data_IF_424446049960
#
_entry.id   IF_424446049960
#
_cell.length_a   1.000
_cell.length_b   1.000
_cell.length_c   1.000
_cell.angle_alpha   90.00
_cell.angle_beta   90.00
_cell.angle_gamma   90.00
#
_symmetry.space_group_name_H-M   'P 1'
#
loop_
_entity.id
_entity.type
_entity.pdbx_description
1 polymer ?
#
# COMPACT_ATOMS: atom_id res chain seq x y z
N UNK A 1 28.52 30.64 -78.19
CA UNK A 1 27.78 31.01 -76.31
C UNK A 1 27.56 29.40 -75.85
N UNK A 2 28.33 29.38 -75.01
CA UNK A 2 28.11 27.87 -73.95
C UNK A 2 27.70 28.00 -72.93
N UNK A 3 26.22 27.43 -72.41
CA UNK A 3 25.23 28.18 -71.56
C UNK A 3 25.87 26.42 -70.14
N UNK A 4 25.55 27.04 -69.28
CA UNK A 4 26.69 26.32 -68.17
C UNK A 4 25.04 26.09 -67.63
N UNK A 5 25.06 25.04 -67.10
CA UNK A 5 23.87 24.39 -66.23
C UNK A 5 23.84 24.55 -64.83
N UNK A 6 23.43 25.17 -64.26
CA UNK A 6 23.31 25.45 -62.50
C UNK A 6 22.72 23.94 -61.79
N UNK A 7 23.66 23.22 -61.06
CA UNK A 7 23.34 22.56 -60.25
C UNK A 7 22.52 22.86 -59.19
N UNK A 8 21.18 22.40 -58.96
CA UNK A 8 21.09 23.00 -57.49
C UNK A 8 20.61 22.34 -56.47
N UNK A 9 21.79 22.10 -55.77
CA UNK A 9 21.62 21.19 -54.72
C UNK A 9 20.56 21.32 -54.08
N UNK A 10 19.92 20.14 -53.34
CA UNK A 10 18.82 20.21 -52.25
C UNK A 10 19.73 19.57 -51.28
N UNK A 11 19.36 20.48 -50.37
CA UNK A 11 19.88 20.26 -48.74
C UNK A 11 18.87 19.38 -47.95
N UNK A 12 18.29 18.38 -48.02
CA UNK A 12 17.67 17.24 -46.97
C UNK A 12 18.00 17.17 -45.43
N UNK A 13 17.31 18.17 -45.29
CA UNK A 13 17.55 18.15 -43.46
C UNK A 13 16.63 17.17 -43.17
N UNK A 14 17.55 16.97 -42.40
CA UNK A 14 17.38 15.42 -41.76
C UNK A 14 16.90 15.99 -40.16
N UNK A 15 15.41 15.88 -40.37
CA UNK A 15 15.01 16.25 -38.60
C UNK A 15 15.29 14.87 -37.75
N UNK A 16 16.36 14.63 -37.44
CA UNK A 16 16.56 13.59 -36.05
C UNK A 16 15.33 13.45 -34.99
N UNK A 17 14.52 13.07 -34.88
CA UNK A 17 13.59 12.50 -33.85
C UNK A 17 14.68 12.14 -32.95
N UNK A 18 14.91 13.06 -32.05
CA UNK A 18 15.68 12.27 -30.49
C UNK A 18 14.34 11.92 -30.04
N UNK A 19 14.07 10.80 -29.57
CA UNK A 19 13.45 10.42 -28.77
C UNK A 19 13.37 11.09 -27.35
N UNK A 20 12.43 12.28 -26.97
CA UNK A 20 12.75 12.87 -26.16
C UNK A 20 12.47 12.03 -24.32
N UNK A 21 13.91 12.29 -24.13
CA UNK A 21 13.76 11.86 -22.45
C UNK A 21 13.16 11.87 -21.79
N UNK A 22 11.68 10.61 -21.51
CA UNK A 22 11.15 11.80 -20.50
C UNK A 22 11.56 11.08 -18.84
N UNK A 23 11.60 12.40 -18.49
CA UNK A 23 12.43 12.72 -16.87
C UNK A 23 11.54 11.78 -15.95
N UNK A 24 12.32 11.72 -14.82
CA UNK A 24 11.34 11.10 -13.42
C UNK A 24 10.54 12.51 -13.04
N UNK A 25 9.60 12.08 -13.11
CA UNK A 25 8.11 13.20 -12.76
C UNK A 25 7.83 12.87 -10.57
N UNK A 26 7.90 14.12 -10.17
CA UNK A 26 7.53 13.97 -8.72
C UNK A 26 6.91 14.97 -8.55
N UNK A 27 5.24 14.90 -8.22
CA UNK A 27 4.31 15.66 -8.18
C UNK A 27 3.66 15.64 -6.67
N UNK A 28 3.75 16.46 -5.55
CA UNK A 28 2.80 16.55 -4.47
C UNK A 28 1.19 17.64 -4.34
N UNK A 29 0.48 16.87 -3.58
CA UNK A 29 -0.50 17.73 -2.99
C UNK A 29 -1.59 17.49 -4.37
N UNK A 30 -1.68 15.92 -4.98
CA UNK A 30 -3.02 16.34 -6.12
C UNK A 30 -4.14 15.70 -5.40
N UNK A 31 -5.04 16.40 -5.44
CA UNK A 31 -6.46 16.20 -5.23
C UNK A 31 -6.78 14.43 -6.56
N UNK A 32 -7.15 13.41 -5.06
CA UNK A 32 -7.49 12.04 -6.18
C UNK A 32 -9.45 11.82 -5.68
N UNK A 33 -9.67 12.43 -4.11
CA UNK A 33 -10.80 12.29 -4.45
C UNK A 33 -11.34 13.67 -3.36
N UNK A 34 -12.59 13.75 -2.88
CA UNK A 34 -13.60 14.76 -2.28
C UNK A 34 -14.59 14.52 -1.88
N UNK A 35 -14.41 13.63 -0.75
CA UNK A 35 -15.50 12.98 -0.39
C UNK A 35 -16.23 14.29 1.11
N UNK A 36 -17.57 14.63 1.17
CA UNK A 36 -17.79 15.51 2.34
C UNK A 36 -17.49 16.68 2.11
N UNK A 37 -17.10 17.25 0.84
CA UNK A 37 -16.37 18.54 0.05
C UNK A 37 -14.62 18.50 0.97
N UNK A 38 -13.99 17.60 1.60
CA UNK A 38 -12.98 17.58 1.92
C UNK A 38 -12.05 16.71 0.91
N UNK A 39 -10.66 17.57 0.62
CA UNK A 39 -9.89 17.01 -0.32
C UNK A 39 -9.62 15.96 0.02
N UNK A 40 -9.19 14.37 -0.67
CA UNK A 40 -7.89 13.89 -0.37
C UNK A 40 -6.77 14.01 -1.17
N UNK A 41 -5.82 13.83 -0.63
CA UNK A 41 -4.45 14.02 -1.39
C UNK A 41 -3.85 12.73 -1.69
N UNK A 42 -2.81 13.16 -2.66
CA UNK A 42 -1.46 11.98 -2.68
C UNK A 42 -0.21 12.67 -3.28
N UNK A 43 0.90 12.24 -3.04
CA UNK A 43 2.15 12.36 -3.68
C UNK A 43 2.23 11.73 -4.66
N UNK A 44 3.30 11.35 -5.29
CA UNK A 44 3.82 11.10 -6.38
C UNK A 44 5.01 10.56 -7.15
N UNK A 45 5.59 9.53 -7.30
CA UNK A 45 6.57 9.58 -8.16
C UNK A 45 6.49 8.27 -9.27
N UNK A 46 7.08 9.30 -10.38
CA UNK A 46 7.33 8.46 -12.22
C UNK A 46 8.33 7.99 -12.46
N UNK A 47 9.31 7.21 -12.54
CA UNK A 47 10.40 6.79 -12.90
C UNK A 47 10.80 7.28 -13.92
N UNK A 48 11.55 7.47 -14.39
CA UNK A 48 12.67 7.92 -16.03
C UNK A 48 11.65 6.94 -16.79
N UNK A 49 11.85 7.42 -18.55
CA UNK A 49 11.72 6.55 -19.44
C UNK A 49 10.22 6.64 -20.05
N UNK A 50 9.71 5.81 -21.07
CA UNK A 50 8.68 5.89 -21.23
C UNK A 50 7.86 5.11 -20.78
N UNK A 51 7.91 3.69 -19.84
CA UNK A 51 7.04 3.10 -19.35
C UNK A 51 6.22 1.96 -20.13
N UNK A 52 5.13 1.52 -19.99
CA UNK A 52 4.38 1.88 -18.78
C UNK A 52 5.24 1.12 -17.39
N UNK A 53 5.09 1.72 -16.65
CA UNK A 53 5.81 1.22 -14.87
C UNK A 53 5.10 0.24 -14.18
N UNK A 54 5.43 -0.64 -13.76
CA UNK A 54 4.82 -0.90 -12.40
C UNK A 54 4.56 0.20 -11.57
N UNK A 55 3.54 -0.03 -10.86
CA UNK A 55 3.04 0.86 -9.99
C UNK A 55 2.87 0.25 -8.21
N UNK A 56 3.02 1.55 -7.13
CA UNK A 56 2.25 1.04 -5.96
C UNK A 56 1.58 2.05 -5.20
N UNK A 57 0.04 1.56 -4.54
CA UNK A 57 -0.12 2.31 -4.05
C UNK A 57 0.30 2.22 -2.36
N UNK A 58 0.80 3.63 -1.86
CA UNK A 58 1.11 3.90 -0.39
C UNK A 58 0.17 3.93 0.66
N UNK A 59 -0.29 3.43 1.53
CA UNK A 59 -0.73 3.61 2.88
C UNK A 59 -0.33 3.75 3.80
N UNK A 60 -0.37 5.06 4.77
CA UNK A 60 0.32 4.99 5.89
C UNK A 60 -0.30 4.45 7.19
N UNK A 61 0.14 4.20 8.06
CA UNK A 61 -0.37 3.57 9.50
C UNK A 61 -0.93 5.08 10.11
N UNK A 62 -0.86 4.94 11.35
CA UNK A 62 -1.22 6.00 12.34
C UNK A 62 -2.99 5.19 13.34
N UNK A 63 -2.91 4.21 13.29
CA UNK A 63 -4.39 3.60 14.06
C UNK A 63 -5.43 4.12 14.28
N UNK A 64 -5.61 4.56 12.53
CA UNK A 64 -6.58 4.83 12.07
C UNK A 64 -7.04 6.87 12.20
N UNK A 65 -6.51 6.85 13.22
CA UNK A 65 -6.93 8.77 13.69
C UNK A 65 -5.82 9.82 13.27
N UNK A 66 -4.57 9.35 13.10
CA UNK A 66 -3.59 9.79 12.73
C UNK A 66 -2.39 9.72 11.29
N UNK A 67 -1.36 10.59 11.34
CA UNK A 67 -0.74 10.44 10.20
C UNK A 67 -1.45 11.06 8.92
N UNK A 68 -0.48 10.94 7.67
CA UNK A 68 -0.77 11.47 6.12
C UNK A 68 0.24 10.75 5.74
N UNK A 69 0.42 10.72 4.24
CA UNK A 69 0.62 10.17 3.06
C UNK A 69 2.29 10.63 3.21
N UNK A 70 3.03 11.36 3.84
CA UNK A 70 4.27 11.86 4.18
C UNK A 70 4.77 11.09 5.49
N UNK A 71 4.06 10.12 6.40
CA UNK A 71 4.71 9.83 7.74
C UNK A 71 4.45 8.32 7.42
N UNK A 72 5.44 7.22 8.27
CA UNK A 72 5.55 5.97 8.26
C UNK A 72 5.96 5.26 6.92
N UNK A 73 4.86 5.15 6.18
CA UNK A 73 5.24 4.53 4.47
C UNK A 73 6.57 5.39 3.86
N UNK A 74 6.94 6.41 4.85
CA UNK A 74 8.24 6.57 3.72
C UNK A 74 8.95 5.99 3.30
N UNK A 75 9.56 4.77 4.12
CA UNK A 75 10.66 4.32 4.17
C UNK A 75 10.63 3.55 2.96
N UNK A 76 9.85 3.38 2.37
CA UNK A 76 8.84 2.34 0.95
C UNK A 76 9.44 2.90 -0.23
N UNK A 77 9.66 4.44 -0.37
CA UNK A 77 9.84 5.68 -1.50
C UNK A 77 10.92 5.26 -2.28
N UNK A 78 12.33 5.39 -1.67
CA UNK A 78 13.18 5.32 -2.10
C UNK A 78 13.62 3.58 -2.16
N UNK A 79 12.97 2.83 -1.79
CA UNK A 79 13.00 1.30 -2.48
C UNK A 79 12.24 0.94 -3.27
N UNK A 80 11.30 1.88 -3.71
CA UNK A 80 10.13 1.87 -4.99
C UNK A 80 10.78 2.23 -6.16
N UNK A 81 11.37 3.92 -5.98
CA UNK A 81 12.37 4.51 -7.12
C UNK A 81 13.11 3.88 -7.72
N UNK A 82 14.50 3.10 -6.50
CA UNK A 82 15.34 2.82 -7.57
C UNK A 82 15.00 1.73 -7.67
N UNK A 83 13.53 0.42 -7.39
CA UNK A 83 13.15 -0.54 -8.14
C UNK A 83 13.01 -0.18 -9.32
N UNK A 84 12.76 0.43 -10.00
CA UNK A 84 11.61 1.21 -11.36
C UNK A 84 10.29 1.36 -11.18
N UNK A 85 9.58 1.52 -10.12
CA UNK A 85 8.13 1.29 -9.80
C UNK A 85 7.77 3.28 -9.96
N UNK A 86 6.59 3.34 -9.94
CA UNK A 86 5.78 4.53 -9.82
C UNK A 86 5.18 4.07 -8.60
N UNK A 87 4.95 5.57 -7.86
CA UNK A 87 4.56 5.28 -6.30
C UNK A 87 3.52 6.49 -6.17
N UNK A 88 2.17 6.08 -5.15
CA UNK A 88 1.28 7.16 -4.99
C UNK A 88 1.13 6.93 -3.27
N UNK A 89 1.23 7.78 -2.86
CA UNK A 89 1.46 7.97 -1.11
C UNK A 89 0.07 8.68 -0.85
N UNK A 90 -1.10 8.16 -0.46
CA UNK A 90 -2.05 8.89 -0.14
C UNK A 90 -2.28 9.69 1.19
N UNK A 91 -3.83 9.85 1.45
CA UNK A 91 -3.91 10.80 2.48
C UNK A 91 -5.22 9.96 2.53
N UNK A 92 -6.11 9.16 3.75
CA UNK A 92 -7.38 8.66 3.56
C UNK A 92 -7.95 8.87 4.71
N UNK A 93 -9.59 9.07 5.02
CA UNK A 93 -10.02 9.98 6.20
C UNK A 93 -9.95 9.24 7.48
N UNK A 94 -9.44 10.03 7.86
CA UNK A 94 -8.87 9.28 9.78
C UNK A 94 -10.63 9.91 10.18
N UNK A 95 -10.23 9.02 11.63
CA UNK A 95 -11.69 8.78 12.63
C UNK A 95 -11.38 10.08 13.09
N UNK A 96 -12.91 10.83 13.86
CA UNK A 96 -13.86 10.17 13.73
C UNK A 96 -14.54 10.11 12.52
N UNK A 97 -14.14 11.29 11.58
CA UNK A 97 -15.09 11.51 10.24
C UNK A 97 -14.69 10.04 9.07
N UNK A 98 -13.02 9.48 9.18
CA UNK A 98 -13.09 8.65 8.49
C UNK A 98 -13.46 7.44 9.10
N UNK A 99 -14.13 6.66 9.77
CA UNK A 99 -14.81 5.26 10.43
C UNK A 99 -14.76 4.43 9.69
N UNK A 100 -14.39 3.18 9.18
CA UNK A 100 -15.03 1.95 9.06
C UNK A 100 -16.35 2.59 8.02
N UNK A 101 -16.83 2.26 7.16
CA UNK A 101 -16.12 1.51 5.73
C UNK A 101 -15.50 3.19 5.26
N UNK A 102 -15.73 4.80 5.68
CA UNK A 102 -15.29 5.39 4.71
C UNK A 102 -13.78 5.41 4.08
N UNK A 103 -12.95 4.71 5.45
CA UNK A 103 -11.26 5.12 4.87
C UNK A 103 -10.97 4.07 4.03
N UNK A 104 -11.53 2.75 3.72
CA UNK A 104 -11.71 1.79 3.01
C UNK A 104 -11.94 2.38 1.82
N UNK A 105 -13.41 2.88 1.09
CA UNK A 105 -13.54 3.61 0.29
C UNK A 105 -12.79 4.90 -0.35
N UNK A 106 -12.03 5.15 0.37
CA UNK A 106 -10.60 6.09 0.22
C UNK A 106 -9.54 5.61 -0.74
N UNK A 107 -9.19 4.19 -0.10
CA UNK A 107 -7.76 3.72 -0.73
C UNK A 107 -8.90 3.11 -2.22
N UNK A 108 -9.86 2.39 -1.87
CA UNK A 108 -10.84 2.10 -3.37
C UNK A 108 -10.52 3.22 -4.24
N UNK A 109 -10.86 4.51 -4.01
CA UNK A 109 -11.10 5.95 -5.15
C UNK A 109 -9.44 6.22 -5.55
N UNK A 110 -8.61 5.86 -4.60
CA UNK A 110 -7.38 6.01 -4.80
C UNK A 110 -7.04 5.19 -6.13
N UNK A 111 -7.52 3.40 -5.95
CA UNK A 111 -7.08 2.75 -6.90
C UNK A 111 -7.57 3.07 -8.29
N UNK A 112 -8.82 3.91 -8.13
CA UNK A 112 -10.18 4.26 -9.47
C UNK A 112 -9.20 5.07 -10.01
N UNK A 113 -8.44 6.62 -9.28
CA UNK A 113 -8.16 7.23 -9.66
C UNK A 113 -6.85 7.22 -10.59
N UNK A 114 -5.41 6.02 -9.84
CA UNK A 114 -4.61 5.83 -10.38
C UNK A 114 -4.92 5.08 -11.87
N UNK A 115 -5.77 4.36 -11.94
CA UNK A 115 -6.34 3.53 -13.35
C UNK A 115 -6.78 4.42 -14.24
N UNK A 116 -7.78 5.50 -13.67
CA UNK A 116 -7.90 6.22 -14.40
C UNK A 116 -6.73 7.25 -15.31
N UNK A 117 -6.06 7.77 -14.41
CA UNK A 117 -5.01 8.65 -14.85
C UNK A 117 -3.75 7.77 -15.58
N UNK A 118 -4.12 6.35 -15.59
CA UNK A 118 -2.64 5.67 -15.87
C UNK A 118 -1.75 6.26 -17.63
N UNK A 119 -2.45 6.62 -17.98
CA UNK A 119 -2.08 7.11 -19.60
C UNK A 119 -0.90 8.38 -19.12
N UNK A 120 -1.80 9.33 -18.72
CA UNK A 120 -0.73 10.43 -17.79
C UNK A 120 0.24 10.06 -17.17
N UNK A 121 0.26 9.01 -16.73
CA UNK A 121 1.61 8.96 -15.30
C UNK A 121 2.44 7.40 -15.99
N UNK A 122 2.17 6.76 -17.43
CA UNK A 122 2.58 5.84 -17.53
C UNK A 122 2.88 5.09 -16.74
N UNK A 123 1.85 4.86 -16.40
CA UNK A 123 1.25 3.44 -15.34
C UNK A 123 0.84 2.16 -16.14
N UNK A 124 1.31 0.91 -15.97
CA UNK A 124 0.61 -0.02 -16.49
C UNK A 124 -0.62 -0.97 -15.18
N UNK A 125 -1.74 -0.36 -15.97
CA UNK A 125 -3.30 -0.47 -15.26
C UNK A 125 -3.29 -2.03 -14.74
N UNK A 126 -2.30 -3.11 -15.35
CA UNK A 126 -2.44 -4.59 -14.75
C UNK A 126 -0.95 -4.81 -13.63
N UNK A 127 -0.77 -3.76 -13.20
CA UNK A 127 0.73 -3.88 -12.42
C UNK A 127 0.68 -2.97 -11.17
N UNK A 128 -0.47 -2.96 -10.93
CA UNK A 128 -0.94 -2.18 -9.45
C UNK A 128 -0.63 -2.88 -8.27
N UNK A 129 -0.10 -2.66 -7.47
CA UNK A 129 0.28 -2.82 -5.93
C UNK A 129 -0.24 -2.16 -5.02
N UNK A 130 -1.30 -2.80 -4.02
CA UNK A 130 -1.34 -1.90 -2.86
C UNK A 130 -0.11 -2.40 -1.84
N UNK A 131 0.27 -1.25 -0.66
CA UNK A 131 1.22 -1.55 0.10
C UNK A 131 0.57 -0.43 1.49
N UNK A 132 0.40 -1.26 2.74
CA UNK A 132 -0.06 -0.49 3.57
C UNK A 132 1.21 -1.17 4.80
N UNK A 133 0.83 -0.31 5.96
CA UNK A 133 1.95 0.18 7.12
C UNK A 133 0.63 -0.22 8.50
N UNK A 134 0.76 -1.23 9.28
CA UNK A 134 -0.07 -1.03 10.43
C UNK A 134 -1.68 -0.58 10.50
N UNK A 135 -2.61 0.51 10.39
CA UNK A 135 -3.71 0.71 10.15
C UNK A 135 -3.87 0.78 8.85
N UNK A 136 -3.01 0.92 7.66
CA UNK A 136 -2.82 1.00 6.52
C UNK A 136 -2.45 0.05 6.34
N UNK A 137 -2.06 -1.38 6.21
CA UNK A 137 -1.87 -2.52 6.35
C UNK A 137 -3.34 -3.37 6.58
N UNK A 138 -3.89 -2.77 7.47
CA UNK A 138 -5.14 -3.60 7.47
C UNK A 138 -5.98 -2.94 6.07
N UNK A 139 -5.88 -1.37 6.22
CA UNK A 139 -6.99 -0.93 4.98
C UNK A 139 -6.24 -1.82 3.44
N UNK A 140 -5.19 -1.77 2.99
CA UNK A 140 -4.47 -3.13 2.33
C UNK A 140 -5.45 -4.07 2.14
N UNK A 141 -5.04 -4.92 3.21
CA UNK A 141 -5.81 -6.24 3.58
C UNK A 141 -6.87 -6.21 3.29
N UNK A 142 -7.73 -5.80 3.97
CA UNK A 142 -9.56 -5.25 3.80
C UNK A 142 -9.97 -5.09 2.25
N UNK A 143 -9.49 -4.28 1.39
CA UNK A 143 -9.12 -3.84 -0.25
C UNK A 143 -9.18 -5.34 -1.04
N UNK A 144 -7.81 -5.82 -0.46
CA UNK A 144 -7.11 -6.74 -1.11
C UNK A 144 -8.45 -8.31 -0.89
N UNK A 145 -8.97 -8.32 0.67
CA UNK A 145 -9.78 -9.50 0.40
C UNK A 145 -11.58 -9.34 -0.39
N UNK A 146 -11.37 -7.93 -0.38
CA UNK A 146 -12.92 -7.63 -1.40
C UNK A 146 -12.95 -6.83 -2.54
N UNK A 147 -11.94 -7.13 -3.36
CA UNK A 147 -11.96 -7.07 -4.49
C UNK A 147 -13.05 -7.10 -5.75
N UNK A 148 -13.21 -5.73 -5.97
CA UNK A 148 -14.29 -6.02 -6.99
C UNK A 148 -13.22 -5.70 -8.52
N UNK A 149 -14.02 -5.41 -10.15
CA UNK A 149 -13.07 -5.33 -11.11
C UNK A 149 -12.78 -4.21 -10.89
N UNK A 150 -13.06 -2.70 -10.52
CA UNK A 150 -12.45 -1.75 -10.35
C UNK A 150 -11.56 -1.39 -9.65
N UNK A 151 -11.40 -2.13 -8.48
CA UNK A 151 -10.25 -2.30 -7.45
C UNK A 151 -9.61 -3.04 -7.27
N UNK A 152 -9.80 -4.29 -8.36
CA UNK A 152 -8.61 -5.49 -8.54
C UNK A 152 -7.17 -5.00 -8.43
N UNK A 153 -6.34 -5.54 -7.36
CA UNK A 153 -5.17 -5.20 -8.27
C UNK A 153 -4.03 -6.17 -8.04
N UNK A 154 -2.81 -6.35 -8.71
CA UNK A 154 -1.72 -7.68 -8.94
C UNK A 154 -0.97 -8.10 -7.76
N UNK A 155 -0.82 -7.53 -6.67
CA UNK A 155 -0.49 -7.64 -5.50
C UNK A 155 -0.86 -6.99 -4.27
N UNK A 156 -0.46 -7.44 -3.06
CA UNK A 156 -0.90 -6.44 -1.98
C UNK A 156 0.13 -6.95 -0.82
N UNK A 157 1.17 -6.03 -0.36
CA UNK A 157 1.77 -6.16 0.71
C UNK A 157 1.72 -5.69 2.36
N UNK A 158 1.61 -6.16 2.85
CA UNK A 158 1.46 -5.42 4.53
C UNK A 158 2.45 -5.97 5.67
N UNK A 159 2.69 -4.60 5.87
CA UNK A 159 3.33 -4.79 7.20
C UNK A 159 2.40 -4.42 7.93
N UNK A 160 2.69 -5.47 8.96
CA UNK A 160 2.54 -5.57 10.84
C UNK A 160 0.85 -5.18 10.90
N UNK A 161 0.23 -5.68 9.65
CA UNK A 161 -1.39 -5.14 9.62
C UNK A 161 -2.25 -6.18 10.83
N UNK A 162 -3.06 -5.51 11.65
CA UNK A 162 -3.66 -6.43 12.48
C UNK A 162 -4.85 -7.09 11.55
N UNK A 163 -4.76 -8.68 11.11
CA UNK A 163 -5.84 -9.29 10.00
C UNK A 163 -7.00 -10.18 10.83
N UNK A 164 -6.96 -10.05 11.88
CA UNK A 164 -7.65 -10.24 12.98
C UNK A 164 -8.59 -9.16 14.16
N UNK A 165 -9.00 -8.60 13.62
CA UNK A 165 -9.81 -7.59 14.46
C UNK A 165 -9.92 -8.03 16.26
N UNK A 166 -10.77 -8.83 16.08
CA UNK A 166 -11.75 -9.63 17.13
C UNK A 166 -10.55 -9.97 18.35
N UNK A 167 -9.59 -10.80 17.64
CA UNK A 167 -7.98 -11.32 18.18
C UNK A 167 -7.42 -10.29 18.99
N UNK A 168 -7.24 -9.03 18.27
CA UNK A 168 -6.64 -7.66 18.13
C UNK A 168 -7.05 -7.23 19.92
N UNK A 169 -8.58 -7.07 19.98
CA UNK A 169 -8.86 -6.38 20.37
C UNK A 169 -9.21 -6.88 21.95
N UNK A 170 -9.15 -8.70 21.33
CA UNK A 170 -9.42 -9.36 23.06
C UNK A 170 -7.92 -9.50 23.84
N UNK A 171 -6.54 -9.74 22.76
CA UNK A 171 -5.41 -9.30 23.17
C UNK A 171 -4.79 -8.28 24.24
N UNK A 172 -5.90 -7.31 23.73
CA UNK A 172 -5.63 -5.73 24.34
C UNK A 172 -5.98 -5.82 25.41
N UNK A 173 -7.13 -6.11 25.53
CA UNK A 173 -8.19 -6.23 26.78
C UNK A 173 -7.44 -7.83 28.13
N UNK A 174 -7.34 -8.83 27.47
CA UNK A 174 -7.00 -9.71 28.09
C UNK A 174 -5.19 -9.47 28.93
N UNK A 175 -4.28 -9.21 27.83
CA UNK A 175 -3.01 -8.98 28.01
C UNK A 175 -2.47 -7.72 27.89
N UNK A 176 -2.99 -6.23 28.41
CA UNK A 176 -2.77 -5.03 28.34
C UNK A 176 -1.51 -4.66 28.98
N UNK A 177 -0.29 -5.56 29.46
CA UNK A 177 0.84 -5.96 29.81
C UNK A 177 2.07 -5.81 28.31
N UNK A 178 1.70 -6.17 27.51
CA UNK A 178 1.88 -6.69 26.14
C UNK A 178 2.14 -5.80 25.08
N UNK A 179 1.09 -4.64 25.44
CA UNK A 179 1.63 -3.59 24.74
C UNK A 179 2.08 -2.39 25.14
N UNK A 180 2.48 -1.57 24.07
CA UNK A 180 2.88 -0.25 24.47
C UNK A 180 1.99 0.69 25.12
N UNK A 181 2.30 1.20 25.88
CA UNK A 181 1.68 1.88 27.25
C UNK A 181 1.51 3.05 26.25
N UNK A 182 1.79 3.53 25.54
CA UNK A 182 1.49 5.21 25.03
C UNK A 182 0.43 4.35 23.66
N UNK A 183 0.64 3.46 23.45
CA UNK A 183 -0.12 3.00 22.16
C UNK A 183 -1.49 2.54 22.37
N UNK A 184 -1.57 2.26 23.86
CA UNK A 184 -2.78 1.65 25.08
C UNK A 184 -3.80 3.01 25.01
N UNK A 185 -2.67 3.89 25.78
CA UNK A 185 -3.63 4.86 26.38
C UNK A 185 -3.97 5.90 25.63
N UNK A 186 -3.57 5.82 23.70
CA UNK A 186 -3.48 6.50 22.60
C UNK A 186 -5.06 6.08 22.07
N UNK A 187 -5.28 4.61 22.25
CA UNK A 187 -5.96 3.72 21.49
C UNK A 187 -6.39 2.79 23.09
N UNK A 188 -6.95 3.07 23.70
CA UNK A 188 -7.61 2.55 25.02
C UNK A 188 -8.15 1.01 24.58
N UNK A 189 -8.93 0.88 23.94
CA UNK A 189 -9.50 0.13 22.92
C UNK A 189 -8.98 -0.42 21.84
N UNK A 190 -7.92 -0.81 21.12
CA UNK A 190 -7.60 -1.28 20.20
C UNK A 190 -7.45 -0.36 19.23
N UNK A 191 -8.37 1.12 18.90
CA UNK A 191 -8.82 1.52 18.04
C UNK A 191 -10.16 1.14 17.39
N UNK A 192 -11.21 0.73 18.27
CA UNK A 192 -12.31 -0.28 17.95
C UNK A 192 -12.88 0.98 17.60
N UNK A 193 -13.03 2.05 17.77
CA UNK A 193 -14.50 3.40 17.95
C UNK A 193 -13.52 3.65 16.30
N UNK A 194 -12.61 3.35 15.78
CA UNK A 194 -12.68 3.74 13.98
C UNK A 194 -13.76 2.54 13.13
N UNK A 195 -14.14 1.10 13.76
CA UNK A 195 -15.09 0.52 13.36
C UNK A 195 -16.49 0.44 14.11
N UNK A 196 -16.53 1.34 15.26
CA UNK A 196 -18.12 1.97 15.70
C UNK A 196 -18.29 0.67 16.43
N UNK A 197 -17.51 0.14 17.09
CA UNK A 197 -17.38 -0.98 18.16
C UNK A 197 -17.12 0.33 19.43
N UNK A 198 -17.96 -0.39 20.35
CA UNK A 198 -17.96 0.88 22.24
C UNK A 198 -17.21 -0.01 23.03
N UNK A 199 -17.74 -1.17 23.10
CA UNK A 199 -18.17 -2.29 23.76
C UNK A 199 -17.36 -4.17 23.59
N UNK A 200 -16.67 -4.81 23.94
CA UNK A 200 -16.02 -6.19 23.29
C UNK A 200 -17.17 -6.99 23.87
N UNK A 201 -18.76 -6.32 23.74
CA UNK A 201 -19.89 -7.41 23.83
C UNK A 201 -19.76 -8.33 22.93
N UNK A 202 -21.49 -9.35 22.69
CA UNK A 202 -21.25 -10.42 21.36
C UNK A 202 -21.40 -9.52 20.17
N UNK A 203 -22.08 -8.33 20.53
CA UNK A 203 -22.19 -7.37 19.36
C UNK A 203 -20.93 -6.78 18.32
N UNK A 204 -20.25 -6.34 19.25
CA UNK A 204 -19.01 -5.73 19.31
C UNK A 204 -18.32 -6.87 18.56
N UNK A 205 -17.92 -8.09 19.56
CA UNK A 205 -17.20 -9.07 18.84
C UNK A 205 -17.90 -9.56 17.25
N UNK A 206 -19.25 -9.86 17.09
CA UNK A 206 -19.63 -9.77 15.45
C UNK A 206 -19.53 -9.15 14.66
N UNK A 207 -19.61 -7.47 15.27
CA UNK A 207 -18.84 -7.13 14.00
C UNK A 207 -17.68 -6.75 13.87
N UNK A 208 -16.40 -7.34 15.04
CA UNK A 208 -15.05 -6.87 14.50
C UNK A 208 -14.54 -8.48 13.67
N UNK A 209 -15.18 -9.85 13.83
CA UNK A 209 -15.34 -11.15 13.23
C UNK A 209 -15.64 -10.61 11.61
N UNK A 210 -16.75 -9.73 11.00
CA UNK A 210 -17.28 -9.21 9.98
C UNK A 210 -16.39 -8.01 9.29
N UNK A 211 -15.47 -7.66 10.09
CA UNK A 211 -14.81 -6.43 9.88
C UNK A 211 -13.38 -7.14 9.56
N UNK A 212 -12.94 -8.21 9.95
CA UNK A 212 -11.58 -9.11 10.10
C UNK A 212 -11.31 -9.29 8.49
N UNK A 213 -9.84 -9.48 7.95
CA UNK A 213 -9.78 -9.48 6.89
C UNK A 213 -9.37 -11.03 7.14
N UNK A 214 -8.92 -11.78 7.57
CA UNK A 214 -8.63 -13.22 7.94
C UNK A 214 -9.93 -14.00 7.31
N UNK A 215 -10.86 -13.14 7.32
CA UNK A 215 -12.58 -14.02 7.74
C UNK A 215 -13.21 -13.75 6.55
N UNK A 216 -12.68 -12.76 5.55
CA UNK A 216 -13.11 -12.83 4.29
C UNK A 216 -12.30 -13.29 2.86
N UNK A 217 -11.06 -14.20 3.52
CA UNK A 217 -10.25 -14.88 3.01
C UNK A 217 -11.29 -16.08 1.84
N UNK A 218 -10.98 -15.88 0.52
CA UNK A 218 -11.76 -16.88 -0.51
C UNK A 218 -10.79 -17.31 -1.70
N UNK A 219 -10.95 -18.07 -2.16
CA UNK A 219 -10.19 -18.14 -3.51
C UNK A 219 -10.43 -17.34 -4.83
N UNK A 220 -9.02 -17.10 -5.72
CA UNK A 220 -9.20 -16.06 -6.45
C UNK A 220 -8.69 -15.03 -5.70
N UNK A 221 -8.17 -14.52 -4.56
CA UNK A 221 -7.34 -13.33 -4.06
C UNK A 221 -6.10 -13.12 -4.08
N UNK A 222 -5.41 -11.85 -4.74
CA UNK A 222 -4.38 -11.45 -5.36
C UNK A 222 -3.03 -12.45 -4.52
N UNK A 223 -1.77 -12.29 -4.94
CA UNK A 223 -0.77 -12.98 -3.68
C UNK A 223 -0.23 -11.45 -3.20
N UNK A 224 -0.83 -11.84 -1.54
CA UNK A 224 -0.09 -11.50 -0.38
C UNK A 224 1.81 -11.69 -0.35
N UNK A 225 2.53 -10.61 0.21
CA UNK A 225 3.39 -10.48 1.13
C UNK A 225 3.28 -9.97 2.25
N UNK A 226 3.14 -10.67 3.64
CA UNK A 226 3.00 -10.24 4.49
C UNK A 226 4.28 -10.05 5.17
N UNK A 227 5.07 -8.87 5.99
CA UNK A 227 6.25 -8.36 6.80
C UNK A 227 6.01 -7.66 7.95
N UNK A 228 6.34 -8.08 8.91
CA UNK A 228 6.42 -8.56 10.46
C UNK A 228 7.41 -8.68 11.55
N UNK A 229 7.59 -7.67 12.26
CA UNK A 229 8.43 -7.92 13.35
C UNK A 229 8.11 -8.73 14.49
N UNK A 230 8.77 -9.65 14.94
CA UNK A 230 8.54 -10.92 15.79
C UNK A 230 8.55 -10.36 17.41
N UNK A 231 8.92 -8.90 17.54
CA UNK A 231 8.95 -8.30 18.86
C UNK A 231 7.70 -7.24 18.50
N UNK A 232 6.63 -7.05 17.65
CA UNK A 232 6.07 -5.90 17.77
C UNK A 232 5.15 -6.16 18.85
N UNK A 233 4.69 -4.67 19.43
CA UNK A 233 4.14 -4.90 20.85
C UNK A 233 2.69 -3.62 20.96
N UNK A 234 2.29 -4.08 19.01
CA UNK A 234 1.29 -2.75 19.25
C UNK A 234 0.08 -4.00 18.30
N UNK A 235 1.03 -4.83 17.09
CA UNK A 235 0.20 -5.97 16.48
C UNK A 235 0.83 -7.25 16.84
N UNK A 236 -0.02 -7.90 17.63
CA UNK A 236 0.77 -9.35 18.15
C UNK A 236 1.06 -9.97 16.52
N UNK A 237 2.71 -10.49 16.51
CA UNK A 237 2.88 -11.05 15.56
C UNK A 237 2.48 -12.10 14.89
N UNK A 238 1.75 -12.89 15.37
CA UNK A 238 1.03 -14.13 15.52
C UNK A 238 -0.40 -13.96 14.16
N UNK A 239 -0.58 -12.72 14.23
CA UNK A 239 -1.63 -12.13 12.93
C UNK A 239 -1.43 -12.62 11.60
N UNK A 240 -0.39 -12.43 11.46
CA UNK A 240 0.41 -12.37 9.99
C UNK A 240 0.66 -13.75 9.42
N UNK A 241 1.49 -15.14 10.29
CA UNK A 241 1.57 -15.68 10.18
C UNK A 241 0.05 -16.56 9.63
N UNK A 242 -1.15 -16.55 11.18
CA UNK A 242 -2.09 -16.74 10.89
C UNK A 242 -3.00 -16.29 9.68
N UNK A 243 -3.28 -15.20 8.76
CA UNK A 243 -3.42 -14.79 8.03
C UNK A 243 -2.83 -15.24 7.07
N UNK A 244 -1.96 -15.41 6.88
CA UNK A 244 -0.86 -16.11 5.40
C UNK A 244 -1.40 -17.46 5.65
N UNK A 245 -1.81 -18.51 6.52
CA UNK A 245 -2.19 -19.84 6.90
C UNK A 245 -3.66 -19.86 5.94
N UNK A 246 -4.54 -18.50 6.71
CA UNK A 246 -5.88 -18.67 6.15
C UNK A 246 -5.98 -18.49 4.24
N UNK A 247 -4.88 -17.72 3.75
CA UNK A 247 -4.82 -17.36 2.70
C UNK A 247 -4.54 -18.48 1.30
N UNK A 248 -3.45 -18.98 2.25
CA UNK A 248 -2.91 -20.31 1.46
C UNK A 248 -3.83 -21.49 1.71
N UNK A 249 -4.87 -21.97 2.64
CA UNK A 249 -5.85 -22.76 2.43
C UNK A 249 -7.13 -22.35 1.76
N UNK A 250 -7.01 -20.85 1.31
CA UNK A 250 -7.98 -20.50 0.22
C UNK A 250 -7.80 -21.19 -1.25
N UNK A 251 -6.07 -21.50 -1.50
CA UNK A 251 -5.40 -21.64 -2.54
C UNK A 251 -5.33 -20.57 -3.18
N UNK A 252 -5.02 -19.58 -2.54
CA UNK A 252 -3.95 -18.20 -2.85
C UNK A 252 -2.40 -18.18 -2.65
N UNK A 253 -1.75 -17.26 -3.02
CA UNK A 253 -0.59 -17.24 -2.97
C UNK A 253 0.09 -16.21 -1.40
N UNK A 254 0.59 -16.47 -0.83
CA UNK A 254 0.97 -15.84 0.81
C UNK A 254 2.10 -16.29 0.77
N UNK A 255 3.50 -15.14 1.19
CA UNK A 255 4.09 -15.61 1.45
C UNK A 255 4.88 -14.22 2.99
N UNK A 256 5.54 -14.84 3.80
CA UNK A 256 5.99 -14.05 5.09
C UNK A 256 6.86 -13.92 5.29
N UNK A 257 7.73 -12.77 5.28
CA UNK A 257 8.96 -11.98 5.74
C UNK A 257 8.70 -11.68 7.53
N UNK A 258 9.49 -12.53 7.96
CA UNK A 258 9.90 -12.49 9.32
C UNK A 258 11.09 -11.22 9.77
N UNK A 259 10.64 -10.39 10.77
CA UNK A 259 12.18 -9.11 11.01
C UNK A 259 12.24 -9.61 12.44
N UNK A 260 13.29 -10.54 12.67
CA UNK A 260 13.93 -10.72 13.70
C UNK A 260 14.39 -9.74 14.68
N UNK A 261 13.54 -9.77 15.92
CA UNK A 261 13.54 -8.81 16.40
C UNK A 261 13.56 -7.76 16.30
N UNK A 262 12.55 -7.12 15.37
CA UNK A 262 11.13 -5.99 14.39
C UNK A 262 10.43 -5.83 15.67
N UNK A 263 10.51 -4.50 16.26
CA UNK A 263 9.46 -4.11 17.19
C UNK A 263 8.25 -3.24 15.79
N UNK A 264 7.60 -2.78 16.48
CA UNK A 264 6.14 -2.16 15.60
C UNK A 264 6.36 -0.82 14.72
N UNK A 265 6.29 -0.95 13.47
CA UNK A 265 7.30 0.32 12.86
C UNK A 265 8.47 0.10 11.81
N UNK A 266 8.32 -0.27 10.77
CA UNK A 266 9.72 -0.44 9.72
C UNK A 266 10.80 1.11 10.22
N UNK A 267 10.70 2.10 10.58
CA UNK A 267 11.24 2.90 10.83
C UNK A 267 12.10 2.75 12.21
N UNK A 268 11.50 1.68 12.76
CA UNK A 268 12.50 0.93 14.28
C UNK A 268 13.57 0.11 13.60
N UNK A 269 13.06 -0.44 12.47
CA UNK A 269 14.16 -1.66 11.97
C UNK A 269 15.37 -1.15 11.37
N UNK A 270 16.17 -1.25 12.68
CA UNK A 270 18.03 -0.16 11.54
C UNK A 270 18.91 -1.14 12.11
N UNK A 271 18.93 -2.62 12.49
CA UNK A 271 20.06 -3.70 12.55
C UNK A 271 20.16 -4.21 11.00
N UNK A 272 21.50 -4.26 10.75
CA UNK A 272 21.75 -5.02 9.41
C UNK A 272 20.77 -6.32 8.71
N UNK A 273 20.44 -7.05 9.84
CA UNK A 273 19.74 -8.32 9.53
C UNK A 273 18.58 -7.63 9.29
N UNK A 274 17.79 -7.03 9.82
CA UNK A 274 16.45 -6.30 9.60
C UNK A 274 16.11 -5.50 8.64
N UNK A 275 17.42 -5.31 7.49
CA UNK A 275 16.82 -4.08 6.61
C UNK A 275 16.57 -5.18 5.45
N UNK A 276 16.29 -6.28 4.78
CA UNK A 276 16.58 -7.21 4.05
C UNK A 276 14.74 -7.10 3.84
N UNK A 277 13.84 -7.01 4.13
CA UNK A 277 12.86 -6.73 3.89
C UNK A 277 12.37 -5.70 2.76
N UNK A 278 13.84 -4.92 2.15
CA UNK A 278 13.90 -3.83 1.22
C UNK A 278 14.29 -4.49 0.30
N UNK A 279 15.22 -5.50 -0.37
CA UNK A 279 15.68 -6.29 -0.99
C UNK A 279 14.52 -7.60 -1.35
N UNK A 280 13.81 -8.05 -0.52
CA UNK A 280 13.31 -9.42 -0.70
C UNK A 280 11.72 -8.54 -1.13
N UNK A 281 10.98 -7.85 -0.86
CA UNK A 281 10.09 -7.32 -1.09
C UNK A 281 9.96 -6.49 -2.44
N UNK A 282 11.09 -6.24 -2.71
CA UNK A 282 11.28 -5.57 -4.42
C UNK A 282 11.77 -7.36 -5.17
N UNK A 283 12.32 -7.75 -4.59
CA UNK A 283 12.14 -9.35 -5.64
C UNK A 283 11.05 -9.68 -5.29
N UNK A 284 9.93 -10.15 -4.19
CA UNK A 284 8.95 -10.42 -4.34
C UNK A 284 7.98 -9.77 -5.15
N UNK A 285 7.86 -8.55 -5.03
CA UNK A 285 7.08 -7.74 -6.09
C UNK A 285 7.30 -8.03 -7.75
N UNK A 286 8.47 -8.06 -8.37
CA UNK A 286 8.84 -7.98 -9.44
C UNK A 286 8.61 -9.42 -9.64
N UNK A 287 8.94 -10.25 -9.22
CA UNK A 287 8.32 -11.73 -9.48
C UNK A 287 7.06 -12.06 -9.36
N UNK A 288 6.61 -11.40 -8.88
CA UNK A 288 4.92 -11.44 -8.57
C UNK A 288 4.30 -11.02 -9.82
N UNK A 289 4.44 -9.83 -10.19
CA UNK A 289 3.73 -8.90 -10.95
C UNK A 289 4.54 -9.05 -12.38
N UNK A 290 5.66 -10.00 -12.72
CA UNK A 290 6.40 -10.26 -13.91
C UNK A 290 6.48 -8.90 -14.67
N UNK A 291 7.47 -8.49 -13.29
CA UNK A 291 7.94 -6.82 -14.33
C UNK A 291 10.11 -7.44 -14.27
N UNK A 292 10.15 -6.38 -15.07
CA UNK A 292 11.88 -6.77 -14.92
C UNK A 292 12.50 -6.04 -13.91
#
# INVERSE_FOLDING_TARGET
MRANPLFTVLLAAACGLFPAVLRALDKNDIEFARPNDRPLLLDLHVPDGAGPFPAAILVHGGGFDAGTRKMYIVPTFEVLSNAGFAWFSIDYRLAPEGNFPENVHDVESAIRWVRAHAGEYRINKSKIALIGESAGAYLVDYVGTHQTPETKVAAVVSFYGPANMLAQAEMHRDHPEMFDQAAIRRHPNGGLKAFGVKDLDEAGASRLRQISPINAVHKGEPPFLLIHGNKDEQVPYSQSPAFCEAIKNAGAQCDLITIEGGHHGMGNWKEPNQQHWKTDMVAWLKKTMKVK
#
